data_IF_383047459677
#
_entry.id   IF_383047459677
#
_cell.length_a   1.000
_cell.length_b   1.000
_cell.length_c   1.000
_cell.angle_alpha   90.00
_cell.angle_beta   90.00
_cell.angle_gamma   90.00
#
_symmetry.space_group_name_H-M   'P 1'
#
loop_
_entity.id
_entity.type
_entity.pdbx_description
1 polymer ?
#
# COMPACT_ATOMS: atom_id res chain seq x y z
N UNK A 1 2.98 -18.49 16.70
CA UNK A 1 3.93 -17.04 16.68
C UNK A 1 2.40 -16.15 16.48
N UNK A 2 2.63 -14.85 17.34
CA UNK A 2 2.03 -13.80 17.37
C UNK A 2 2.52 -12.86 16.99
N UNK A 3 1.87 -11.93 16.02
CA UNK A 3 2.91 -10.32 15.49
C UNK A 3 1.21 -9.68 15.83
N UNK A 4 1.89 -8.08 15.89
CA UNK A 4 0.66 -7.30 15.54
C UNK A 4 1.48 -6.51 14.24
N UNK A 5 0.11 -6.05 13.52
CA UNK A 5 0.33 -5.34 12.28
C UNK A 5 -0.53 -4.10 11.95
N UNK A 6 0.35 -3.05 10.91
CA UNK A 6 -0.61 -2.39 10.48
C UNK A 6 -0.41 -2.47 8.96
N UNK A 7 -1.73 -2.72 8.43
CA UNK A 7 -1.21 -3.20 6.78
C UNK A 7 -1.61 -1.36 6.03
N UNK A 8 -2.28 -0.29 6.61
CA UNK A 8 -2.38 0.95 6.48
C UNK A 8 -2.20 1.91 6.69
N UNK A 9 -0.43 2.50 6.12
CA UNK A 9 -0.09 4.00 6.34
C UNK A 9 0.17 4.53 5.30
N UNK A 10 0.54 5.85 5.28
CA UNK A 10 0.90 7.13 3.97
C UNK A 10 2.42 6.94 4.48
N UNK A 11 2.83 7.53 3.25
CA UNK A 11 4.48 7.94 3.67
C UNK A 11 4.60 9.87 3.54
N UNK A 12 5.46 10.43 3.57
CA UNK A 12 5.49 11.68 3.74
C UNK A 12 5.01 12.20 2.23
N UNK A 13 5.09 11.68 0.94
CA UNK A 13 4.51 11.87 -0.55
C UNK A 13 2.85 11.79 -0.51
N UNK A 14 2.37 11.31 0.54
CA UNK A 14 0.35 11.83 0.88
C UNK A 14 0.26 12.83 1.42
N UNK A 15 -0.60 13.40 0.31
CA UNK A 15 -1.27 15.24 0.46
C UNK A 15 -1.92 14.58 2.48
N UNK A 16 -1.52 16.06 2.97
CA UNK A 16 -2.04 15.72 4.46
C UNK A 16 -1.57 14.93 5.47
N UNK A 17 -0.36 14.28 5.00
CA UNK A 17 0.48 13.41 5.88
C UNK A 17 1.85 14.04 6.50
N UNK A 18 2.38 13.46 7.51
CA UNK A 18 3.30 14.17 8.28
C UNK A 18 4.80 13.78 7.58
N UNK A 19 5.91 15.12 7.19
CA UNK A 19 6.76 14.83 6.76
C UNK A 19 8.05 13.77 7.45
N UNK A 20 7.85 13.44 8.85
CA UNK A 20 8.56 12.54 9.27
C UNK A 20 7.78 11.10 8.97
N UNK A 21 6.85 11.06 8.16
CA UNK A 21 6.33 9.77 7.58
C UNK A 21 7.68 8.50 6.98
N UNK A 22 9.05 8.61 7.22
CA UNK A 22 9.84 7.38 6.37
C UNK A 22 10.00 6.47 7.18
N UNK A 23 11.11 5.76 7.04
CA UNK A 23 10.88 3.89 7.12
C UNK A 23 12.04 4.21 8.68
N UNK A 24 12.87 5.32 8.58
CA UNK A 24 13.59 4.96 9.80
C UNK A 24 12.43 5.45 11.11
N UNK A 25 11.75 6.42 10.96
CA UNK A 25 10.64 7.21 11.60
C UNK A 25 9.42 6.15 12.27
N UNK A 26 9.24 5.52 11.14
CA UNK A 26 8.18 4.58 11.26
C UNK A 26 8.38 3.46 11.75
N UNK A 27 9.96 2.89 11.61
CA UNK A 27 10.51 1.70 12.35
C UNK A 27 10.65 1.52 13.79
N UNK A 28 11.12 3.18 14.61
CA UNK A 28 11.08 3.69 15.84
C UNK A 28 10.08 3.98 16.65
N UNK A 29 9.04 4.31 15.63
CA UNK A 29 7.24 4.06 16.07
C UNK A 29 6.91 3.24 16.52
N UNK A 30 6.93 2.24 15.39
CA UNK A 30 6.14 0.89 15.55
C UNK A 30 6.83 -0.01 16.67
N UNK A 31 7.95 0.03 17.02
CA UNK A 31 8.62 -0.53 18.16
C UNK A 31 8.32 -0.27 19.93
N UNK A 32 8.28 1.03 19.60
CA UNK A 32 7.21 1.95 20.85
C UNK A 32 5.58 1.19 21.19
N UNK A 33 5.34 1.15 19.98
CA UNK A 33 3.75 0.91 19.75
C UNK A 33 3.73 -0.73 19.89
N UNK A 34 4.62 -1.38 19.45
CA UNK A 34 4.39 -3.31 19.75
C UNK A 34 4.26 -3.51 18.21
N UNK A 35 4.79 -3.21 17.50
CA UNK A 35 3.98 -3.74 15.91
C UNK A 35 5.21 -3.87 15.45
N UNK A 36 4.97 -5.18 14.87
CA UNK A 36 6.01 -6.75 14.45
C UNK A 36 6.04 -6.54 13.23
N UNK A 37 5.23 -6.05 12.35
CA UNK A 37 4.99 -5.86 10.77
C UNK A 37 4.28 -4.77 10.55
N UNK A 38 4.97 -3.79 9.73
CA UNK A 38 4.25 -3.05 8.90
C UNK A 38 4.04 -2.49 7.92
N UNK A 39 3.12 -2.23 6.98
CA UNK A 39 2.82 -1.93 5.78
C UNK A 39 4.26 -0.67 5.24
N UNK A 40 4.23 -0.95 3.84
CA UNK A 40 5.36 0.88 3.52
C UNK A 40 4.27 1.39 3.09
N UNK A 41 3.02 1.30 2.88
CA UNK A 41 2.28 2.44 1.89
C UNK A 41 2.70 3.12 0.48
N UNK A 42 2.00 3.68 0.06
CA UNK A 42 2.54 4.60 -1.07
C UNK A 42 3.33 3.87 -2.74
N UNK A 43 3.22 2.81 -2.64
CA UNK A 43 4.58 1.82 -3.12
C UNK A 43 4.08 1.53 -4.35
N UNK A 44 3.38 3.04 -5.49
CA UNK A 44 3.61 3.58 -6.24
C UNK A 44 4.51 4.96 -6.47
N UNK A 45 4.21 5.40 -5.65
CA UNK A 45 4.92 6.74 -5.70
C UNK A 45 6.90 6.15 -5.96
N UNK A 46 6.84 7.01 -7.19
CA UNK A 46 8.70 6.77 -7.63
C UNK A 46 9.81 7.38 -6.36
N UNK A 47 9.95 8.43 -6.02
CA UNK A 47 10.78 8.36 -5.06
C UNK A 47 10.60 8.07 -3.53
N UNK A 48 9.09 7.31 -3.67
CA UNK A 48 9.20 6.79 -2.27
C UNK A 48 9.61 4.98 -2.17
N UNK A 49 9.37 4.76 -3.50
CA UNK A 49 10.12 3.22 -4.18
C UNK A 49 11.72 3.28 -3.49
N UNK A 50 12.29 4.83 -4.14
CA UNK A 50 13.19 4.26 -4.21
C UNK A 50 13.77 4.93 -2.82
N UNK A 51 13.25 5.40 -2.04
CA UNK A 51 13.10 5.45 -0.32
C UNK A 51 12.93 4.18 0.00
N UNK A 52 12.29 3.30 -0.18
CA UNK A 52 12.23 1.96 0.23
C UNK A 52 13.31 0.93 -0.42
N UNK A 53 13.68 1.23 -1.42
CA UNK A 53 15.37 0.37 -1.93
C UNK A 53 16.16 0.89 -0.91
N UNK A 54 16.46 1.48 -1.31
CA UNK A 54 17.57 2.68 0.10
C UNK A 54 17.90 2.25 1.35
N UNK A 55 16.32 2.24 2.42
CA UNK A 55 16.20 1.83 3.25
C UNK A 55 15.85 0.32 4.37
N UNK A 56 15.46 -0.95 3.31
CA UNK A 56 14.99 -1.51 3.21
C UNK A 56 15.49 -2.87 2.23
N UNK A 57 16.18 -4.04 2.79
CA UNK A 57 16.60 -5.06 2.20
C UNK A 57 15.54 -6.78 2.83
N UNK A 58 15.56 -7.37 1.47
CA UNK A 58 14.44 -8.08 1.71
C UNK A 58 14.99 -9.44 2.45
N UNK A 59 14.20 -10.13 3.60
CA UNK A 59 14.30 -11.36 3.72
C UNK A 59 14.19 -12.08 2.72
N UNK A 60 15.13 -13.00 2.32
CA UNK A 60 15.39 -14.59 1.58
C UNK A 60 14.40 -14.64 0.97
N UNK A 61 14.06 -13.82 -0.10
CA UNK A 61 12.51 -13.52 -1.10
C UNK A 61 11.93 -13.60 -0.48
N UNK A 62 10.92 -13.47 -0.10
CA UNK A 62 9.88 -13.67 0.76
C UNK A 62 8.78 -12.45 0.68
N UNK A 63 9.24 -11.26 0.35
CA UNK A 63 8.39 -10.41 0.18
C UNK A 63 8.18 -9.61 1.42
N UNK A 64 9.16 -9.72 2.47
CA UNK A 64 9.05 -9.38 3.45
C UNK A 64 10.33 -8.13 3.29
N UNK A 65 10.70 -7.26 4.36
CA UNK A 65 11.72 -6.61 4.57
C UNK A 65 11.97 -6.20 5.68
N UNK A 66 13.55 -6.12 6.22
CA UNK A 66 13.68 -5.50 6.83
C UNK A 66 14.65 -4.37 7.11
N UNK A 67 14.80 -3.21 7.99
CA UNK A 67 15.52 -2.08 7.79
C UNK A 67 16.71 -2.20 8.07
N UNK A 68 17.45 -1.37 6.70
CA UNK A 68 19.05 -1.53 6.62
C UNK A 68 19.51 -0.52 7.53
N UNK A 69 19.96 -1.04 8.67
CA UNK A 69 21.16 -0.43 9.63
C UNK A 69 21.89 -1.05 10.42
N UNK A 70 23.13 -0.94 10.47
CA UNK A 70 24.14 -0.92 11.23
C UNK A 70 24.31 -0.54 12.86
N UNK A 71 23.17 -0.09 13.06
CA UNK A 71 23.20 0.74 14.53
C UNK A 71 21.96 0.32 14.87
N UNK A 72 20.58 0.20 14.12
CA UNK A 72 19.28 -0.08 14.96
C UNK A 72 19.18 -1.70 14.90
N UNK A 73 18.07 -1.89 16.26
CA UNK A 73 17.84 -3.13 16.73
C UNK A 73 16.20 -3.11 16.42
N UNK A 74 16.08 -2.31 15.28
CA UNK A 74 14.62 -2.33 14.77
C UNK A 74 14.01 -4.14 14.81
N UNK A 75 13.16 -4.52 15.17
CA UNK A 75 12.64 -6.17 15.14
C UNK A 75 11.12 -5.56 13.87
N UNK A 76 10.64 -4.65 13.93
CA UNK A 76 9.70 -4.44 12.71
C UNK A 76 10.35 -4.28 11.52
N UNK A 77 9.19 -5.65 11.09
CA UNK A 77 9.71 -5.91 9.72
C UNK A 77 8.72 -4.74 8.26
N UNK A 78 8.65 -5.14 7.42
CA UNK A 78 7.67 -4.61 6.47
C UNK A 78 7.35 -5.09 5.82
N UNK A 79 6.43 -4.75 4.78
CA UNK A 79 5.90 -5.50 3.84
C UNK A 79 5.11 -4.36 2.71
N UNK A 80 5.19 -4.30 1.45
CA UNK A 80 4.90 -3.70 0.28
C UNK A 80 3.07 -3.46 0.17
N UNK A 81 2.53 -2.36 0.40
CA UNK A 81 1.33 -2.04 -0.07
C UNK A 81 0.95 -0.68 -0.46
N UNK A 82 0.12 -0.64 -1.21
CA UNK A 82 -0.38 1.05 -1.50
C UNK A 82 -1.91 1.26 -1.18
N UNK A 83 -2.37 2.17 -1.30
CA UNK A 83 -3.58 2.80 -1.21
C UNK A 83 -3.96 3.09 -2.56
N UNK A 84 -5.01 2.83 -3.57
CA UNK A 84 -5.11 3.80 -4.53
C UNK A 84 -6.46 4.31 -4.78
N UNK A 85 -6.73 5.55 -5.35
CA UNK A 85 -8.64 5.85 -5.75
C UNK A 85 -9.04 5.70 -6.62
N UNK A 86 -10.09 5.01 -7.19
CA UNK A 86 -10.57 4.63 -8.74
C UNK A 86 -11.25 6.02 -8.83
N UNK A 87 -12.09 5.40 -10.38
CA UNK A 87 -13.10 6.79 -11.02
C UNK A 87 -14.23 7.15 -10.15
N UNK A 88 -14.64 6.23 -9.41
CA UNK A 88 -15.96 6.47 -7.95
C UNK A 88 -15.49 7.12 -6.82
N UNK A 89 -13.80 7.70 -6.61
CA UNK A 89 -13.22 7.83 -6.04
C UNK A 89 -13.07 6.90 -4.34
N UNK A 90 -13.10 5.92 -4.91
CA UNK A 90 -13.61 4.56 -3.70
C UNK A 90 -11.84 3.97 -3.67
N UNK A 91 -11.63 4.20 -2.02
CA UNK A 91 -10.07 3.63 -2.16
C UNK A 91 -9.94 2.26 -1.70
N UNK A 92 -8.88 1.60 -2.55
CA UNK A 92 -8.45 0.12 -2.55
C UNK A 92 -7.22 0.24 -2.11
N UNK A 93 -7.12 -1.07 -0.84
CA UNK A 93 -5.73 -1.38 -0.39
C UNK A 93 -5.01 -2.18 -1.52
N UNK A 94 -4.07 -2.18 -1.82
CA UNK A 94 -3.11 -3.78 -2.42
C UNK A 94 -2.41 -4.14 -1.64
N UNK A 95 -2.05 -5.11 -1.58
CA UNK A 95 -0.60 -5.55 -0.92
C UNK A 95 0.04 -6.39 -1.93
N UNK A 96 0.95 -6.23 -2.08
CA UNK A 96 2.26 -6.47 -3.23
C UNK A 96 3.06 -7.42 -2.79
N UNK A 97 3.07 -8.63 -3.83
CA UNK A 97 4.26 -9.41 -3.45
C UNK A 97 6.00 -9.10 -3.01
N UNK A 98 6.41 -7.94 -3.67
CA UNK A 98 7.43 -6.91 -3.43
C UNK A 98 7.76 -5.78 -4.17
N UNK A 99 8.60 -4.93 -3.65
CA UNK A 99 9.04 -3.72 -4.47
C UNK A 99 9.44 -3.87 -5.87
N UNK A 100 9.60 -4.66 -6.87
CA UNK A 100 9.65 -5.22 -7.75
C UNK A 100 8.24 -5.28 -8.74
N UNK A 101 7.57 -5.60 -7.97
CA UNK A 101 6.42 -6.32 -8.08
C UNK A 101 5.51 -4.71 -8.38
N UNK A 102 5.95 -4.03 -7.70
CA UNK A 102 5.28 -2.80 -7.50
C UNK A 102 5.86 -1.71 -8.44
N UNK A 103 7.14 -1.82 -8.85
CA UNK A 103 7.44 -1.04 -9.74
C UNK A 103 6.82 -1.50 -11.50
N UNK A 104 6.80 -3.00 -11.47
CA UNK A 104 6.17 -3.21 -12.18
C UNK A 104 4.99 -3.16 -12.98
N UNK A 105 4.12 -3.31 -12.23
CA UNK A 105 2.50 -3.06 -11.83
C UNK A 105 2.03 -1.74 -12.12
N UNK A 106 3.09 -0.50 -11.34
CA UNK A 106 2.42 1.25 -11.60
C UNK A 106 2.38 1.32 -13.00
N UNK A 107 2.97 0.87 -14.00
CA UNK A 107 2.95 1.57 -15.55
C UNK A 107 1.34 1.04 -16.17
N UNK A 108 1.03 -0.24 -15.42
CA UNK A 108 -0.23 -0.61 -16.30
C UNK A 108 -1.37 0.32 -15.88
N UNK A 109 -1.67 0.96 -15.05
CA UNK A 109 -2.54 1.95 -14.53
C UNK A 109 -2.38 3.21 -15.29
N UNK A 110 -3.94 3.31 -15.88
CA UNK A 110 -4.62 4.66 -16.42
C UNK A 110 -4.45 5.87 -15.41
N UNK A 111 -2.92 6.53 -15.19
CA UNK A 111 -3.41 8.05 -14.52
C UNK A 111 -2.71 9.05 -15.04
N UNK A 112 -3.16 10.19 -14.50
CA UNK A 112 -2.71 11.62 -15.58
C UNK A 112 -1.21 11.73 -14.77
N UNK A 113 -0.62 11.51 -13.54
CA UNK A 113 1.13 11.30 -12.92
C UNK A 113 0.67 10.49 -11.51
N UNK A 114 1.59 9.18 -11.67
CA UNK A 114 1.61 8.08 -10.69
C UNK A 114 2.28 9.09 -8.99
N UNK A 115 3.04 10.29 -9.69
CA UNK A 115 4.05 10.92 -8.50
C UNK A 115 3.37 12.09 -7.83
N UNK A 116 2.39 12.11 -8.39
CA UNK A 116 1.42 13.70 -8.46
C UNK A 116 1.12 13.26 -6.58
N UNK A 117 0.80 12.05 -5.93
CA UNK A 117 0.27 11.88 -4.62
C UNK A 117 1.21 10.70 -4.23
N UNK A 118 1.51 9.89 -2.97
CA UNK A 118 1.56 8.93 -2.25
C UNK A 118 0.25 8.17 -3.15
N UNK A 119 -0.81 8.65 -2.42
CA UNK A 119 -2.40 7.82 -2.89
C UNK A 119 -2.45 8.02 -4.46
N UNK A 120 -2.28 7.71 -5.46
CA UNK A 120 -2.66 8.00 -6.69
C UNK A 120 -4.22 8.09 -7.04
N UNK A 121 -4.43 8.46 -8.16
CA UNK A 121 -6.02 8.02 -9.01
C UNK A 121 -5.78 7.76 -9.80
N UNK A 122 -6.44 6.44 -10.48
CA UNK A 122 -6.43 5.42 -11.03
C UNK A 122 -7.73 5.94 -11.86
N UNK A 123 -7.47 6.23 -13.37
CA UNK A 123 -8.87 6.23 -14.17
C UNK A 123 -9.59 5.37 -14.73
N UNK A 124 -9.68 4.33 -13.54
CA UNK A 124 -9.86 2.78 -14.18
C UNK A 124 -10.95 2.60 -13.08
N UNK A 125 -12.22 1.62 -13.26
CA UNK A 125 -12.92 1.17 -12.06
C UNK A 125 -12.36 0.26 -11.50
N UNK A 126 -13.23 0.13 -10.03
CA UNK A 126 -12.28 -0.53 -9.33
C UNK A 126 -12.06 -2.41 -9.65
N UNK A 127 -13.05 -3.09 -10.74
CA UNK A 127 -13.20 -4.23 -11.38
C UNK A 127 -11.86 -4.20 -12.37
N UNK A 128 -11.02 -3.37 -13.09
CA UNK A 128 -10.12 -3.33 -14.11
C UNK A 128 -8.52 -3.22 -13.22
N UNK A 129 -9.04 -2.47 -12.13
CA UNK A 129 -8.43 -2.46 -10.81
C UNK A 129 -7.64 -3.74 -10.06
N UNK A 130 -8.37 -4.58 -9.88
CA UNK A 130 -8.40 -5.75 -9.08
C UNK A 130 -8.06 -7.02 -10.63
N UNK A 131 -8.31 -6.67 -11.88
CA UNK A 131 -7.50 -7.81 -12.38
C UNK A 131 -6.54 -7.32 -12.62
N UNK A 132 -5.88 -6.23 -12.49
CA UNK A 132 -4.54 -6.11 -12.74
C UNK A 132 -3.39 -6.73 -11.59
N UNK A 133 -4.09 -6.08 -10.72
CA UNK A 133 -3.76 -6.35 -9.12
C UNK A 133 -3.85 -8.31 -9.05
N UNK A 134 -4.64 -8.66 -9.44
CA UNK A 134 -4.49 -10.13 -10.13
C UNK A 134 -3.69 -11.23 -10.70
N UNK A 135 -3.26 -10.31 -11.72
CA UNK A 135 -2.17 -10.69 -13.02
C UNK A 135 -0.65 -10.63 -12.23
N UNK A 136 -0.60 -9.72 -11.15
CA UNK A 136 0.79 -9.69 -10.27
C UNK A 136 0.09 -10.21 -9.16
N UNK A 137 -0.45 -11.31 -9.01
CA UNK A 137 -0.37 -12.09 -7.56
C UNK A 137 -0.78 -10.99 -6.17
N UNK A 138 -0.76 -9.85 -6.67
CA UNK A 138 -1.62 -9.09 -5.48
C UNK A 138 -2.71 -9.35 -4.73
N UNK A 139 -2.87 -8.98 -3.50
CA UNK A 139 -4.17 -8.68 -2.98
C UNK A 139 -5.42 -7.67 -2.57
N UNK A 140 -5.95 -7.39 -3.15
CA UNK A 140 -6.79 -6.32 -3.30
C UNK A 140 -8.25 -6.37 -2.25
N UNK A 141 -8.41 -5.51 -1.71
CA UNK A 141 -9.76 -5.28 -1.51
C UNK A 141 -10.26 -3.37 -1.01
N UNK A 142 -11.07 -3.28 -0.60
CA UNK A 142 -11.43 -2.00 -0.50
C UNK A 142 -11.48 -1.62 1.10
N UNK A 143 -10.70 -0.38 1.06
CA UNK A 143 -10.26 0.59 2.35
C UNK A 143 -11.13 0.01 3.49
N UNK A 144 -11.61 1.56 3.65
CA UNK A 144 -12.53 1.83 4.82
C UNK A 144 -13.70 1.87 4.55
N UNK A 145 -14.28 0.52 3.93
CA UNK A 145 -15.48 0.07 3.35
C UNK A 145 -16.88 1.56 4.28
N UNK A 146 -16.72 1.67 5.13
CA UNK A 146 -18.19 2.59 5.97
C UNK A 146 -17.77 4.08 6.21
N UNK A 147 -16.36 3.93 6.08
CA UNK A 147 -16.21 6.01 6.07
C UNK A 147 -17.72 6.68 4.95
N UNK A 148 -17.79 7.60 5.33
CA UNK A 148 -18.76 8.09 4.77
C UNK A 148 -18.24 9.40 3.65
N UNK A 149 -16.94 9.38 3.12
CA UNK A 149 -16.12 9.47 2.30
C UNK A 149 -15.25 8.77 1.46
N UNK A 150 -15.38 8.62 0.69
CA UNK A 150 -14.48 7.32 -0.03
C UNK A 150 -14.18 6.14 -0.01
N UNK A 151 -14.96 5.91 0.89
CA UNK A 151 -15.25 4.30 1.59
C UNK A 151 -16.39 3.43 0.35
N UNK A 152 -16.22 2.15 0.22
CA UNK A 152 -17.37 1.61 -0.93
C UNK A 152 -18.72 1.97 -0.70
N UNK A 153 -19.16 1.73 0.13
CA UNK A 153 -20.96 1.99 0.85
C UNK A 153 -21.10 3.13 0.55
N UNK A 154 -20.40 4.16 0.36
CA UNK A 154 -21.01 5.76 0.23
C UNK A 154 -21.29 5.76 -0.94
N UNK A 155 -20.89 4.76 -2.29
CA UNK A 155 -21.48 4.87 -3.78
C UNK A 155 -21.79 3.61 -4.04
N UNK A 156 -21.69 2.28 -3.94
CA UNK A 156 -22.31 1.32 -3.58
C UNK A 156 -22.98 0.59 -2.80
N UNK A 157 -23.91 -0.17 -2.91
CA UNK A 157 -24.75 -1.14 -1.82
C UNK A 157 -24.10 -2.26 -1.61
N UNK A 158 -23.57 -2.65 -2.36
CA UNK A 158 -22.98 -4.26 -2.70
C UNK A 158 -21.46 -4.23 -2.77
N UNK A 159 -20.78 -4.99 -2.56
CA UNK A 159 -19.28 -5.24 -2.97
C UNK A 159 -19.42 -5.85 -4.25
N UNK A 160 -19.93 -6.25 -4.58
CA UNK A 160 -20.41 -7.23 -6.00
C UNK A 160 -20.83 -6.33 -7.50
N UNK A 161 -21.24 -5.51 -6.88
CA UNK A 161 -21.75 -3.94 -7.56
C UNK A 161 -20.32 -3.35 -8.00
N UNK A 162 -19.60 -3.23 -7.07
CA UNK A 162 -17.86 -2.40 -7.15
C UNK A 162 -17.38 -3.05 -8.21
N UNK A 163 -16.83 -4.49 -7.86
CA UNK A 163 -15.79 -5.31 -8.27
C UNK A 163 -16.30 -5.91 -9.24
N UNK A 164 -17.48 -6.28 -9.99
CA UNK A 164 -17.97 -7.14 -11.10
C UNK A 164 -17.92 -8.59 -11.31
N UNK A 165 -16.98 -8.89 -9.74
CA UNK A 165 -16.98 -10.18 -9.04
C UNK A 165 -17.26 -10.57 -7.84
N UNK A 166 -17.39 -11.75 -7.33
CA UNK A 166 -17.09 -12.49 -5.83
C UNK A 166 -16.11 -12.14 -5.73
N UNK A 167 -16.28 -11.71 -3.91
CA UNK A 167 -15.19 -10.88 -3.21
C UNK A 167 -13.97 -12.60 -3.41
N UNK A 168 -13.17 -12.13 -3.37
CA UNK A 168 -11.86 -13.44 -3.55
C UNK A 168 -10.69 -13.06 -2.60
N UNK A 169 -10.35 -11.92 -2.13
CA UNK A 169 -9.85 -11.55 -1.35
C UNK A 169 -9.38 -12.12 0.31
#
# INVERSE_FOLDING_TARGET
>A
MIINTDLHIHSKYSMATSKNMMIPTIAEECQKKGIDLMATGDAFHSKWLIHLEDSLTEIKNTGVYSVDRSTDKSSTNFITTVEVEDNHRIHHLIIIPSIDVAWSMRDEFVTKNMDADGRPKIRMDASQIIEIAHDYNCIMGPAHVFTPWTGLYKEYDSIQDCYNIKPDF
#
